data_IF_789701422220
#
_entry.id   IF_789701422220
#
_cell.length_a   1.000
_cell.length_b   1.000
_cell.length_c   1.000
_cell.angle_alpha   90.00
_cell.angle_beta   90.00
_cell.angle_gamma   90.00
#
_symmetry.space_group_name_H-M   'P 1'
#
loop_
_entity.id
_entity.type
_entity.pdbx_description
1 polymer ?
#
# COMPACT_ATOMS: atom_id res chain seq x y z
N UNK A 1 10.53 4.05 -15.78
CA UNK A 1 11.12 3.98 -14.71
C UNK A 1 13.03 3.15 -14.71
N UNK A 2 13.50 3.57 -14.46
CA UNK A 2 15.19 3.05 -15.40
C UNK A 2 15.44 1.68 -14.06
N UNK A 3 15.02 2.11 -12.42
CA UNK A 3 15.23 1.07 -11.56
C UNK A 3 14.16 -0.32 -10.80
N UNK A 4 14.41 -1.11 -10.78
CA UNK A 4 14.05 -2.45 -10.32
C UNK A 4 12.85 -1.83 -8.75
N UNK A 5 13.68 -1.17 -8.17
CA UNK A 5 13.36 -0.12 -6.73
C UNK A 5 12.63 0.86 -6.84
N UNK A 6 12.56 1.34 -8.10
CA UNK A 6 11.53 2.52 -8.50
C UNK A 6 9.94 1.85 -9.15
N UNK A 7 10.16 1.03 -10.18
CA UNK A 7 9.13 0.08 -10.24
C UNK A 7 8.59 -0.55 -9.01
N UNK A 8 9.20 -0.91 -8.26
CA UNK A 8 8.47 -1.64 -7.27
C UNK A 8 8.10 -0.80 -6.29
N UNK A 9 7.96 0.25 -5.97
CA UNK A 9 7.78 1.55 -5.00
C UNK A 9 6.44 1.83 -5.73
N UNK A 10 6.40 2.37 -6.89
CA UNK A 10 5.03 2.62 -7.74
C UNK A 10 4.05 1.53 -7.77
N UNK A 11 4.65 0.26 -8.22
CA UNK A 11 3.31 -0.77 -8.02
C UNK A 11 3.00 -0.93 -6.68
N UNK A 12 3.90 -0.90 -5.33
CA UNK A 12 3.07 -1.08 -4.20
C UNK A 12 2.27 0.28 -3.63
N UNK A 13 2.88 1.21 -4.32
CA UNK A 13 1.32 2.48 -3.87
C UNK A 13 0.72 2.15 -4.56
N UNK A 14 -0.01 1.32 -5.64
CA UNK A 14 -0.67 1.40 -6.48
C UNK A 14 -2.15 0.11 -5.98
N UNK A 15 -1.18 -0.81 -6.24
CA UNK A 15 -1.88 -1.84 -5.64
C UNK A 15 -1.94 -2.07 -4.36
N UNK A 16 -1.46 -1.93 -3.23
CA UNK A 16 -1.62 -1.76 -2.02
C UNK A 16 -2.02 -0.49 -1.39
N UNK A 17 -2.00 0.46 -2.12
CA UNK A 17 -2.94 1.55 -1.31
C UNK A 17 -1.38 2.29 -0.37
N UNK A 18 -0.59 1.73 0.08
CA UNK A 18 0.11 2.03 1.09
C UNK A 18 0.52 3.80 1.33
N UNK A 19 0.31 3.86 2.80
CA UNK A 19 0.84 5.34 2.27
C UNK A 19 2.74 5.64 2.50
N UNK A 20 3.24 7.00 2.20
CA UNK A 20 4.41 6.53 1.81
C UNK A 20 5.43 6.42 3.24
N UNK A 21 5.23 6.37 4.57
CA UNK A 21 5.77 6.05 5.79
C UNK A 21 5.25 4.85 6.10
N UNK A 22 3.96 4.30 5.89
CA UNK A 22 3.93 2.66 6.00
C UNK A 22 5.09 1.80 4.98
N UNK A 23 5.24 2.43 3.73
CA UNK A 23 6.17 1.86 2.68
C UNK A 23 7.98 1.57 3.05
N UNK A 24 8.11 3.00 3.54
CA UNK A 24 9.55 3.24 3.77
C UNK A 24 9.49 2.87 4.84
N UNK A 25 8.92 2.16 5.91
CA UNK A 25 8.83 1.66 7.47
C UNK A 25 8.98 0.06 7.09
N UNK A 26 8.67 -0.34 6.19
CA UNK A 26 8.70 -1.63 6.01
C UNK A 26 9.91 -2.60 6.21
N UNK A 27 10.16 -3.10 6.67
CA UNK A 27 11.24 -4.43 7.30
C UNK A 27 11.56 -5.65 6.28
N UNK A 28 12.01 -6.62 5.61
CA UNK A 28 11.90 -7.74 4.88
C UNK A 28 10.93 -8.83 5.69
N UNK A 29 11.40 -8.56 7.39
CA UNK A 29 10.37 -9.90 8.22
C UNK A 29 8.79 -9.43 8.00
N UNK A 30 8.23 -8.14 7.72
CA UNK A 30 7.47 -8.19 7.31
C UNK A 30 6.49 -8.24 6.21
N UNK A 31 7.33 -9.36 5.16
CA UNK A 31 6.59 -9.79 4.26
C UNK A 31 6.36 -11.12 4.23
N UNK A 32 5.39 -11.65 4.25
CA UNK A 32 4.50 -13.24 4.22
C UNK A 32 3.89 -13.13 2.68
N UNK A 33 4.83 -13.22 1.36
CA UNK A 33 4.78 -12.97 0.21
C UNK A 33 4.66 -14.86 -0.28
N UNK A 34 4.44 -15.64 0.27
CA UNK A 34 4.00 -17.12 0.32
C UNK A 34 2.52 -17.39 0.87
N UNK A 35 1.51 -18.16 0.40
CA UNK A 35 0.16 -18.87 1.04
C UNK A 35 0.59 -19.36 2.32
N UNK A 36 0.20 -19.50 2.96
CA UNK A 36 0.15 -20.23 4.21
C UNK A 36 1.23 -19.51 4.84
N UNK A 37 1.49 -18.41 5.09
CA UNK A 37 2.78 -18.18 5.63
C UNK A 37 2.51 -17.98 7.42
N UNK A 38 3.10 -18.72 8.25
CA UNK A 38 3.31 -19.25 9.53
C UNK A 38 2.71 -17.98 10.78
N UNK A 39 2.18 -17.08 10.28
CA UNK A 39 2.27 -15.39 11.25
C UNK A 39 0.17 -16.30 11.22
N UNK A 40 -0.20 -17.27 11.13
CA UNK A 40 -1.75 -18.06 11.51
C UNK A 40 -2.83 -16.67 10.74
N UNK A 41 -2.62 -15.29 10.54
CA UNK A 41 -3.56 -14.16 10.44
C UNK A 41 -3.74 -14.33 8.76
N UNK A 42 -3.40 -14.80 8.02
CA UNK A 42 -3.99 -14.80 6.91
C UNK A 42 -2.90 -15.27 5.86
N UNK A 43 -4.26 -16.34 5.23
CA UNK A 43 -3.63 -17.76 4.24
C UNK A 43 -2.75 -16.78 2.76
N UNK A 44 -3.70 -15.80 2.46
CA UNK A 44 -2.54 -15.13 1.59
C UNK A 44 -1.47 -14.59 1.35
N UNK A 45 -1.15 -14.06 0.59
CA UNK A 45 0.18 -13.05 0.55
C UNK A 45 -0.09 -11.77 1.13
N UNK A 46 0.28 -11.33 1.55
CA UNK A 46 0.00 -10.09 2.55
C UNK A 46 1.25 -9.52 3.46
N UNK A 47 1.61 -8.39 4.05
CA UNK A 47 2.64 -7.46 4.51
C UNK A 47 2.20 -6.75 5.95
N UNK A 48 2.69 -6.69 6.85
CA UNK A 48 2.67 -6.92 8.32
C UNK A 48 2.87 -5.05 8.37
N UNK A 49 1.68 -4.15 8.66
CA UNK A 49 2.03 -2.88 8.52
C UNK A 49 2.52 -2.66 10.47
N UNK A 50 3.78 -2.60 10.72
CA UNK A 50 4.02 -2.39 12.03
C UNK A 50 4.16 -0.88 12.13
N UNK A 51 3.58 -0.45 13.68
CA UNK A 51 4.50 0.69 13.95
C UNK A 51 5.70 1.09 14.51
N UNK A 52 6.69 1.42 14.12
CA UNK A 52 8.00 1.44 14.85
C UNK A 52 8.38 3.10 14.88
N UNK A 53 8.72 2.94 16.27
CA UNK A 53 9.14 4.44 16.56
C UNK A 53 11.04 4.71 16.23
N UNK A 54 11.81 3.68 16.12
CA UNK A 54 13.04 3.46 16.01
C UNK A 54 13.79 3.57 14.09
N UNK A 55 12.47 3.55 13.44
CA UNK A 55 12.85 3.42 11.67
C UNK A 55 13.97 4.11 11.90
N UNK A 56 15.55 3.89 11.46
CA UNK A 56 16.38 4.43 10.83
C UNK A 56 16.42 5.97 10.15
N UNK A 57 15.38 5.44 8.89
CA UNK A 57 14.83 6.94 8.06
C UNK A 57 13.60 7.58 8.46
N UNK A 58 12.96 7.80 9.59
CA UNK A 58 12.25 8.07 10.72
C UNK A 58 10.74 7.95 9.99
N UNK A 59 10.87 6.66 9.44
CA UNK A 59 9.30 6.53 8.83
C UNK A 59 8.65 6.04 9.61
N UNK A 60 7.16 6.26 9.62
CA UNK A 60 6.51 6.19 11.24
C UNK A 60 4.60 5.66 10.37
N UNK A 61 4.67 4.23 10.50
CA UNK A 61 3.45 3.87 10.28
C UNK A 61 2.25 4.56 10.83
N UNK A 62 0.90 5.15 10.05
CA UNK A 62 0.01 5.20 11.37
C UNK A 62 -0.69 4.69 12.32
N UNK A 63 -0.39 3.45 12.02
CA UNK A 63 -1.18 2.34 12.76
C UNK A 63 -1.17 2.02 14.41
N UNK A 64 -2.12 1.89 15.25
CA UNK A 64 -2.13 1.35 16.85
C UNK A 64 -2.47 -0.04 16.99
N UNK A 65 -2.40 -0.85 15.78
CA UNK A 65 -2.74 -2.29 15.96
C UNK A 65 -1.54 -2.79 16.86
N UNK A 66 -1.28 -3.58 17.48
CA UNK A 66 -0.26 -4.38 18.09
C UNK A 66 0.00 -5.57 17.26
N UNK A 67 1.66 -5.21 17.83
CA UNK A 67 2.03 -6.70 16.95
C UNK A 67 3.48 -7.20 17.49
N UNK A 68 3.69 -8.65 17.53
CA UNK A 68 5.10 -8.28 18.21
C UNK A 68 5.80 -9.82 17.03
N UNK A 69 7.19 -9.86 17.32
CA UNK A 69 8.10 -10.76 16.60
C UNK A 69 8.28 -11.77 17.79
N UNK A 70 7.82 -13.56 17.11
CA UNK A 70 8.01 -14.71 17.36
C UNK A 70 8.45 -15.65 16.82
N UNK A 71 9.78 -16.55 17.20
CA UNK A 71 9.80 -17.71 16.32
C UNK A 71 10.69 -16.95 15.07
N UNK A 72 11.22 -15.65 14.66
CA UNK A 72 11.63 -14.95 13.87
C UNK A 72 10.38 -14.63 12.58
N UNK A 73 8.66 -14.91 13.58
CA UNK A 73 7.76 -14.13 12.58
C UNK A 73 6.82 -12.92 13.52
N UNK A 74 6.47 -12.19 12.21
CA UNK A 74 5.82 -10.94 12.79
C UNK A 74 4.48 -11.69 12.72
N UNK A 75 3.82 -10.89 13.88
CA UNK A 75 2.35 -11.34 14.14
C UNK A 75 1.58 -9.78 14.57
N UNK A 76 0.64 -10.00 13.93
CA UNK A 76 -0.15 -8.00 14.45
C UNK A 76 0.18 -7.07 13.39
N UNK A 77 -0.03 -6.26 13.67
CA UNK A 77 -0.20 -4.91 13.05
C UNK A 77 -1.12 -5.05 11.89
N UNK A 78 -1.15 -4.15 10.67
CA UNK A 78 -2.29 -3.87 10.50
C UNK A 78 -1.63 -4.69 8.66
N UNK A 79 -2.46 -5.88 8.68
CA UNK A 79 -2.66 -7.01 7.52
C UNK A 79 -2.86 -6.05 5.88
N UNK A 80 -2.34 -6.22 5.18
CA UNK A 80 -2.28 -5.71 3.84
C UNK A 80 -2.32 -6.92 2.79
N UNK A 81 -2.86 -6.89 2.05
CA UNK A 81 -2.76 -8.12 0.92
C UNK A 81 -2.05 -7.70 -0.11
N UNK A 82 -1.07 -8.39 -0.79
CA UNK A 82 0.01 -8.50 -1.71
C UNK A 82 -0.56 -9.02 -2.99
N UNK A 83 -0.49 -7.63 -3.86
CA UNK A 83 -0.84 -8.41 -5.50
C UNK A 83 0.08 -9.36 -6.07
N UNK A 84 -0.04 -10.05 -7.35
CA UNK A 84 0.98 -10.61 -7.98
C UNK A 84 2.25 -9.85 -8.31
N UNK A 85 1.68 -8.26 -9.08
CA UNK A 85 2.72 -7.89 -9.83
C UNK A 85 3.55 -6.80 -8.68
N UNK A 86 2.72 -6.77 -7.19
CA UNK A 86 3.69 -6.72 -5.59
C UNK A 86 4.95 -7.46 -5.71
N UNK A 87 4.97 -8.83 -5.93
CA UNK A 87 5.88 -10.04 -5.30
C UNK A 87 6.31 -9.61 -6.29
N UNK A 88 6.10 -10.00 -7.45
CA UNK A 88 6.88 -10.16 -9.16
C UNK A 88 8.08 -8.73 -8.68
N UNK A 89 7.55 -7.44 -8.83
CA UNK A 89 8.16 -6.51 -8.14
C UNK A 89 9.09 -6.27 -7.13
N UNK A 90 8.88 -7.08 -5.90
CA UNK A 90 9.68 -7.04 -5.03
C UNK A 90 10.91 -8.11 -5.41
N UNK A 91 10.38 -9.37 -6.08
CA UNK A 91 11.69 -10.35 -6.36
C UNK A 91 12.51 -9.74 -6.97
N UNK A 92 12.04 -8.93 -8.40
CA UNK A 92 12.81 -8.30 -9.28
C UNK A 92 13.94 -7.42 -8.29
N UNK A 93 13.74 -6.56 -7.46
CA UNK A 93 14.39 -5.41 -7.06
C UNK A 93 15.25 -6.56 -6.13
N UNK A 94 15.15 -7.20 -5.59
CA UNK A 94 16.19 -7.97 -4.43
C UNK A 94 16.89 -8.98 -5.51
N UNK A 95 16.53 -9.07 -5.64
CA UNK A 95 17.70 -10.11 -6.91
C UNK A 95 18.57 -9.31 -7.83
N UNK A 96 17.95 -8.35 -8.52
CA UNK A 96 19.02 -7.23 -9.28
C UNK A 96 19.45 -5.75 -8.60
N UNK A 97 19.43 -5.88 -7.52
CA UNK A 97 19.09 -4.67 -6.88
C UNK A 97 19.88 -4.10 -5.34
N UNK A 98 18.99 -5.33 -4.35
CA UNK A 98 18.76 -5.06 -3.27
C UNK A 98 20.87 -5.25 -3.03
N UNK A 99 21.33 -4.74 -2.06
CA UNK A 99 22.76 -4.57 -1.60
C UNK A 99 22.68 -5.91 -0.83
N UNK A 100 23.42 -6.88 -1.05
CA UNK A 100 23.72 -8.13 -0.24
C UNK A 100 24.70 -7.52 1.65
N UNK A 101 25.02 -6.60 1.49
CA UNK A 101 25.95 -5.92 2.89
C UNK A 101 24.46 -4.88 3.47
N UNK A 102 23.75 -4.93 3.51
CA UNK A 102 22.27 -4.75 4.20
C UNK A 102 22.06 -4.91 5.93
N UNK A 103 22.26 -4.66 6.66
CA UNK A 103 22.35 -5.56 8.25
C UNK A 103 20.88 -4.90 8.60
N UNK A 104 20.47 -3.53 8.63
CA UNK A 104 19.39 -3.05 9.43
C UNK A 104 17.78 -3.61 9.08
N UNK A 105 17.50 -4.89 7.68
CA UNK A 105 16.94 -5.29 7.18
C UNK A 105 15.21 -4.18 7.00
N UNK A 106 15.86 -3.28 6.51
CA UNK A 106 14.82 -2.80 5.77
C UNK A 106 14.42 -2.96 4.40
N UNK A 107 13.24 -2.76 3.89
CA UNK A 107 12.68 -3.11 2.84
C UNK A 107 13.23 -1.94 1.39
N UNK A 108 13.29 -0.47 1.92
CA UNK A 108 13.98 -0.08 0.89
C UNK A 108 15.03 0.54 1.37
N UNK A 109 15.96 0.58 0.52
CA UNK A 109 17.49 1.29 0.45
C UNK A 109 17.85 1.75 -0.44
N UNK A 110 18.97 3.16 -0.15
CA UNK A 110 19.45 3.95 -1.46
C UNK A 110 20.37 3.25 -2.28
N UNK A 111 20.37 2.86 -3.35
CA UNK A 111 21.13 2.64 -4.42
C UNK A 111 22.58 2.83 -4.61
N UNK A 112 22.66 4.13 -4.61
CA UNK A 112 23.63 4.93 -5.50
C UNK A 112 24.30 5.81 -4.19
N UNK A 113 25.63 6.27 -4.88
CA UNK A 113 26.25 7.36 -3.72
C UNK A 113 26.56 6.60 -2.58
N UNK A 114 27.03 7.81 -1.62
CA UNK A 114 27.52 7.65 0.03
C UNK A 114 26.91 6.85 1.24
N UNK A 115 25.20 6.84 0.58
CA UNK A 115 24.42 6.25 1.90
C UNK A 115 24.22 5.33 0.78
N UNK A 116 24.66 4.22 -0.19
CA UNK A 116 24.40 3.11 -0.91
C UNK A 116 23.82 2.15 0.57
N UNK A 117 22.53 1.71 0.22
CA UNK A 117 22.49 0.83 1.47
C UNK A 117 21.67 1.25 2.64
N UNK A 118 22.03 2.43 2.66
CA UNK A 118 21.10 3.26 4.22
C UNK A 118 19.29 3.49 3.62
N UNK A 119 18.78 3.27 4.51
CA UNK A 119 17.52 2.89 4.99
C UNK A 119 16.67 4.50 3.91
N UNK A 120 15.57 4.18 2.70
CA UNK A 120 15.09 5.33 1.56
C UNK A 120 14.41 6.11 2.73
N UNK A 121 14.31 6.68 2.74
CA UNK A 121 13.62 8.45 3.34
C UNK A 121 12.47 8.54 2.60
N UNK A 122 10.78 8.67 3.17
CA UNK A 122 9.73 9.16 2.05
C UNK A 122 10.31 10.64 1.17
N UNK A 123 11.15 11.47 2.19
CA UNK A 123 11.05 12.32 1.03
C UNK A 123 12.11 12.20 -0.10
N UNK A 124 13.23 11.07 0.15
CA UNK A 124 13.68 10.68 -1.48
C UNK A 124 12.47 9.89 -2.31
N UNK A 125 11.59 9.09 -1.92
CA UNK A 125 10.27 9.04 -2.76
C UNK A 125 9.56 10.29 -2.99
N UNK A 126 9.45 10.85 -2.60
CA UNK A 126 8.37 11.89 -3.53
C UNK A 126 9.49 12.59 -4.14
N UNK A 127 11.07 12.68 -4.03
CA UNK A 127 12.11 13.26 -5.30
C UNK A 127 11.77 12.38 -6.28
N UNK A 128 11.86 11.41 -6.40
CA UNK A 128 11.60 9.80 -7.54
C UNK A 128 10.37 10.15 -8.12
N UNK A 129 9.16 10.24 -7.60
CA UNK A 129 7.77 10.74 -8.10
C UNK A 129 7.97 11.75 -8.84
N UNK A 130 8.60 12.61 -8.62
CA UNK A 130 8.47 14.05 -8.95
C UNK A 130 9.18 14.15 -10.63
N UNK A 131 10.56 13.66 -10.06
CA UNK A 131 11.48 13.41 -11.16
C UNK A 131 10.28 12.32 -12.69
N UNK A 132 10.18 11.33 -12.01
CA UNK A 132 9.61 10.53 -12.84
C UNK A 132 8.27 10.66 -13.86
N UNK A 133 7.33 11.93 -13.09
CA UNK A 133 6.27 12.60 -13.75
C UNK A 133 6.45 13.60 -14.34
N UNK A 134 7.59 14.16 -14.50
CA UNK A 134 8.44 14.95 -15.06
C UNK A 134 8.56 14.58 -16.54
N UNK A 135 9.36 13.39 -16.09
CA UNK A 135 9.56 12.50 -18.02
C UNK A 135 8.99 12.01 -18.51
N UNK A 136 8.10 11.89 -17.70
CA UNK A 136 6.49 11.17 -18.56
C UNK A 136 5.08 12.02 -19.35
N UNK A 137 5.64 13.23 -18.60
CA UNK A 137 5.04 14.62 -18.92
C UNK A 137 3.26 14.49 -18.11
N UNK A 138 2.91 14.05 -16.97
CA UNK A 138 1.60 13.21 -16.49
C UNK A 138 1.51 14.35 -15.26
N UNK A 139 1.90 15.40 -15.42
CA UNK A 139 1.78 16.49 -14.11
C UNK A 139 2.21 15.88 -12.78
N UNK A 140 2.10 16.97 -11.63
CA UNK A 140 2.72 16.05 -10.76
C UNK A 140 1.88 14.96 -9.98
N UNK A 141 2.52 13.86 -9.77
CA UNK A 141 2.00 12.87 -9.18
C UNK A 141 2.95 12.55 -7.45
N UNK A 142 1.59 12.97 -6.70
CA UNK A 142 2.25 12.65 -4.83
C UNK A 142 1.94 10.88 -4.85
N UNK A 143 2.23 10.45 -3.77
CA UNK A 143 2.09 9.64 -3.38
C UNK A 143 0.46 9.25 -2.75
N UNK A 144 -0.03 10.24 -2.28
CA UNK A 144 -1.55 10.06 -1.66
C UNK A 144 -2.41 10.00 -2.92
N UNK A 145 -2.43 9.94 -4.17
CA UNK A 145 -3.05 9.79 -5.50
C UNK A 145 -3.38 8.31 -5.92
N UNK A 146 -1.75 7.86 -5.50
CA UNK A 146 -1.96 6.19 -5.64
C UNK A 146 -3.06 5.58 -4.87
N UNK A 147 -3.19 6.11 -3.07
CA UNK A 147 -4.05 5.79 -2.13
C UNK A 147 -5.67 6.22 -2.36
N UNK A 148 -5.66 7.27 -3.18
CA UNK A 148 -7.18 7.85 -3.74
C UNK A 148 -7.45 6.78 -4.09
N UNK A 149 -6.31 6.67 -6.24
CA UNK A 149 -7.06 5.74 -6.54
C UNK A 149 -7.31 4.19 -6.58
N UNK A 150 -6.88 3.73 -5.41
CA UNK A 150 -6.58 2.04 -4.97
C UNK A 150 -8.12 2.37 -4.32
N UNK A 151 -8.43 3.08 -3.68
CA UNK A 151 -9.78 3.41 -2.37
C UNK A 151 -10.71 3.43 -3.46
N UNK A 152 -10.77 3.86 -4.74
CA UNK A 152 -11.92 4.34 -5.93
C UNK A 152 -11.98 2.95 -6.52
N UNK A 153 -11.03 2.17 -6.97
CA UNK A 153 -10.92 0.90 -7.70
C UNK A 153 -11.82 -0.17 -7.16
N UNK A 154 -11.54 -0.12 -5.59
CA UNK A 154 -11.54 -1.00 -4.49
C UNK A 154 -12.96 -0.91 -4.13
N UNK A 155 -13.95 0.51 -4.05
CA UNK A 155 -14.96 0.72 -4.12
C UNK A 155 -15.79 0.31 -5.43
N UNK A 156 -15.10 0.88 -6.48
CA UNK A 156 -16.07 0.15 -7.79
C UNK A 156 -15.87 -1.36 -8.12
N UNK A 157 -14.86 -1.72 -7.91
CA UNK A 157 -15.03 -3.27 -7.89
C UNK A 157 -16.13 -3.96 -6.82
N UNK A 158 -16.12 -3.38 -5.51
CA UNK A 158 -16.95 -3.81 -4.64
C UNK A 158 -18.21 -3.59 -4.54
N UNK A 159 -18.61 -2.71 -5.52
CA UNK A 159 -20.23 -2.12 -5.79
C UNK A 159 -20.76 -0.98 -4.39
N UNK A 160 -19.76 -0.58 -4.09
CA UNK A 160 -19.70 0.39 -3.47
C UNK A 160 -19.58 0.44 -1.96
N UNK A 161 -18.93 -0.81 -1.58
CA UNK A 161 -18.15 -1.62 0.02
C UNK A 161 -17.79 -0.65 0.58
N UNK A 162 -17.66 0.27 1.07
CA UNK A 162 -17.12 1.05 1.58
C UNK A 162 -16.34 0.27 3.02
N UNK A 163 -17.22 -0.79 3.83
CA UNK A 163 -16.14 -1.78 4.53
C UNK A 163 -15.08 -2.72 3.77
N UNK A 164 -14.94 -2.81 2.90
CA UNK A 164 -14.33 -3.64 1.81
C UNK A 164 -13.12 -2.16 1.57
N UNK A 165 -13.44 -1.12 0.75
CA UNK A 165 -12.20 -0.48 1.00
C UNK A 165 -11.87 -0.07 1.90
N UNK A 166 -12.70 0.31 3.15
CA UNK A 166 -11.65 0.40 4.94
C UNK A 166 -11.01 -0.09 4.68
N UNK A 167 -10.83 -1.74 5.01
CA UNK A 167 -9.89 -2.75 5.12
C UNK A 167 -8.97 -3.24 4.47
N UNK A 168 -9.45 -2.88 3.11
CA UNK A 168 -8.08 -3.25 1.78
C UNK A 168 -7.43 -1.70 2.24
N UNK A 169 -7.66 -0.88 2.40
CA UNK A 169 -6.78 0.74 2.13
C UNK A 169 -6.53 0.53 4.09
N UNK A 170 -6.72 -0.30 4.76
CA UNK A 170 -6.88 0.00 6.23
C UNK A 170 -6.64 1.71 6.53
N UNK A 171 -8.20 2.25 6.41
CA UNK A 171 -8.49 3.33 6.94
C UNK A 171 -9.09 2.51 8.50
N UNK A 172 -9.30 3.48 9.28
CA UNK A 172 -9.75 3.75 10.62
C UNK A 172 -11.43 3.54 10.79
N UNK A 173 -11.85 3.79 9.83
CA UNK A 173 -13.51 4.43 9.83
C UNK A 173 -13.64 3.91 7.80
N UNK A 174 -15.27 3.50 8.06
CA UNK A 174 -15.84 3.02 6.80
C UNK A 174 -15.89 4.54 6.70
N UNK A 175 -16.43 5.44 7.57
CA UNK A 175 -17.33 7.16 7.41
C UNK A 175 -16.14 7.84 6.54
N UNK A 176 -14.79 7.52 6.80
CA UNK A 176 -13.86 8.58 6.17
C UNK A 176 -13.51 7.55 4.74
N UNK A 177 -14.28 6.80 4.56
CA UNK A 177 -14.22 6.13 3.18
C UNK A 177 -15.34 7.19 2.24
N UNK A 178 -16.74 7.33 3.12
CA UNK A 178 -17.77 6.95 2.25
C UNK A 178 -17.89 8.78 2.15
N UNK A 179 -17.11 9.61 2.97
CA UNK A 179 -17.36 10.83 2.68
C UNK A 179 -15.88 11.19 1.79
N UNK A 180 -15.21 10.48 1.57
CA UNK A 180 -14.11 11.34 0.73
C UNK A 180 -14.25 10.52 -0.67
N UNK A 181 -14.63 9.01 -0.86
CA UNK A 181 -14.81 8.13 -1.89
C UNK A 181 -16.10 7.88 -2.31
N UNK A 182 -17.31 8.00 -1.64
CA UNK A 182 -18.55 7.01 -1.58
C UNK A 182 -19.61 8.37 -1.95
N UNK A 183 -19.08 8.98 -3.16
CA UNK A 183 -20.17 9.92 -4.03
C UNK A 183 -21.37 8.84 -4.50
N UNK A 184 -22.38 8.84 -4.42
CA UNK A 184 -23.46 8.52 -5.35
C UNK A 184 -23.53 8.74 -6.78
N UNK A 185 -23.25 8.53 -8.02
CA UNK A 185 -23.91 9.64 -9.66
C UNK A 185 -25.13 9.22 -9.15
N UNK A 186 -25.70 9.97 -9.18
CA UNK A 186 -26.91 10.23 -9.38
C UNK A 186 -27.87 9.59 -10.72
N UNK A 187 -26.89 10.15 -12.03
CA UNK A 187 -26.71 9.51 -13.47
C UNK A 187 -26.76 8.12 -13.63
N UNK A 188 -26.25 7.65 -12.31
CA UNK A 188 -26.03 6.21 -12.87
C UNK A 188 -27.13 5.30 -12.95
N UNK A 189 -27.21 3.61 -13.75
CA UNK A 189 -27.94 3.25 -13.97
C UNK A 189 -28.64 2.27 -12.32
N UNK A 190 -27.68 1.62 -11.86
CA UNK A 190 -27.84 1.30 -10.72
C UNK A 190 -28.77 2.16 -9.82
N UNK A 191 -28.40 3.57 -9.40
CA UNK A 191 -29.37 4.39 -8.61
C UNK A 191 -30.64 4.46 -9.16
N UNK A 192 -30.86 4.85 -10.43
CA UNK A 192 -31.98 5.17 -10.88
C UNK A 192 -32.96 3.57 -10.84
N UNK A 193 -32.45 2.52 -11.35
CA UNK A 193 -32.68 1.15 -10.35
C UNK A 193 -33.68 1.15 -9.28
N UNK A 194 -32.37 1.49 -8.18
CA UNK A 194 -32.97 1.57 -6.72
C UNK A 194 -34.09 2.21 -6.80
N UNK A 195 -34.21 3.28 -7.28
CA UNK A 195 -35.42 3.98 -6.74
C UNK A 195 -36.62 3.22 -7.27
N UNK A 196 -36.22 3.45 -8.86
CA UNK A 196 -37.07 2.66 -9.18
C UNK A 196 -38.01 1.35 -8.07
N UNK A 197 -36.71 0.72 -8.13
CA UNK A 197 -37.55 -0.39 -7.31
C UNK A 197 -38.06 -0.18 -6.03
N UNK A 198 -37.80 1.09 -5.65
CA UNK A 198 -38.65 1.87 -4.31
C UNK A 198 -40.25 2.02 -4.50
N UNK A 199 -39.74 2.82 -5.59
CA UNK A 199 -41.10 3.54 -6.31
C UNK A 199 -42.02 2.28 -6.52
N UNK A 200 -41.72 1.67 -6.99
CA UNK A 200 -42.43 0.33 -7.82
C UNK A 200 -43.45 -0.46 -6.88
N UNK A 201 -42.93 0.03 -5.43
CA UNK A 201 -43.40 -0.85 -4.12
C UNK A 201 -44.52 -0.19 -3.54
N UNK A 202 -45.16 1.01 -4.15
CA UNK A 202 -46.35 1.94 -3.62
C UNK A 202 -47.28 1.98 -4.32
N UNK A 203 -47.33 0.86 -5.26
CA UNK A 203 -48.84 0.31 -6.05
C UNK A 203 -49.47 -0.79 -5.18
#
# INVERSE_FOLDING_TARGET
MSSARDRMVVTWLADGGFRIGELCGLHLIDLHLREGAGCGQCRSRHVHICHRETNPNGARAKTKHPWRIDGGTVHGGLIRRASPAMVHAYFEYLTTEYPSDVEHGMLLVQLHGANRGEPLAAAAVRGMLARASKRADVGKVRPHAFRHQFATDVLEASGGNSIIARDAGGWASATTVEQVYGHADIDDPTFSAALDHVWGRTK
#
